data_IF_113041044416
#
_entry.id   IF_113041044416
#
_cell.length_a   1.000
_cell.length_b   1.000
_cell.length_c   1.000
_cell.angle_alpha   90.00
_cell.angle_beta   90.00
_cell.angle_gamma   90.00
#
_symmetry.space_group_name_H-M   'P 1'
#
loop_
_entity.id
_entity.type
_entity.pdbx_description
1 polymer ?
#
# COMPACT_ATOMS: atom_id res chain seq x y z
N UNK A 1 -9.37 -36.57 -23.82
CA UNK A 1 -8.97 -35.89 -22.61
C UNK A 1 -7.55 -35.29 -22.52
N UNK A 2 -6.47 -34.67 -23.61
CA UNK A 2 -5.98 -33.43 -23.16
C UNK A 2 -6.05 -32.33 -23.89
N UNK A 3 -7.39 -32.25 -24.55
CA UNK A 3 -7.74 -30.77 -25.02
C UNK A 3 -8.49 -30.18 -23.49
N UNK A 4 -9.39 -31.35 -23.00
CA UNK A 4 -9.96 -31.25 -21.96
C UNK A 4 -8.76 -30.22 -20.64
N UNK A 5 -7.71 -31.04 -20.23
CA UNK A 5 -6.40 -30.56 -19.54
C UNK A 5 -6.13 -29.18 -20.28
N UNK A 6 -5.90 -29.35 -21.62
CA UNK A 6 -5.38 -27.99 -21.78
C UNK A 6 -6.38 -26.69 -21.59
N UNK A 7 -7.83 -27.15 -22.19
CA UNK A 7 -8.79 -25.89 -21.76
C UNK A 7 -8.92 -25.91 -20.08
N UNK A 8 -9.14 -26.90 -19.57
CA UNK A 8 -8.96 -26.58 -17.91
C UNK A 8 -7.40 -25.46 -17.32
N UNK A 9 -6.06 -26.01 -18.36
CA UNK A 9 -5.44 -25.32 -17.07
C UNK A 9 -5.16 -23.86 -17.85
N UNK A 10 -5.69 -23.69 -19.14
CA UNK A 10 -5.57 -22.30 -19.65
C UNK A 10 -6.68 -21.57 -19.12
N UNK A 11 -8.02 -22.01 -18.64
CA UNK A 11 -8.71 -21.72 -17.90
C UNK A 11 -8.19 -20.82 -16.57
N UNK A 12 -8.00 -21.71 -16.23
CA UNK A 12 -7.04 -21.51 -14.52
C UNK A 12 -6.01 -20.49 -14.73
N UNK A 13 -5.10 -20.68 -15.65
CA UNK A 13 -4.27 -19.43 -16.03
C UNK A 13 -5.20 -18.42 -16.38
N UNK A 14 -6.00 -18.10 -17.01
CA UNK A 14 -6.51 -16.69 -17.34
C UNK A 14 -7.65 -16.14 -16.14
N UNK A 15 -7.84 -17.17 -15.36
CA UNK A 15 -8.69 -16.59 -14.47
C UNK A 15 -7.67 -16.16 -13.28
N UNK A 16 -6.16 -16.96 -13.20
CA UNK A 16 -5.16 -16.11 -12.39
C UNK A 16 -4.49 -14.86 -12.81
N UNK A 17 -4.87 -14.46 -13.92
CA UNK A 17 -4.22 -13.37 -14.82
C UNK A 17 -5.00 -12.65 -14.54
N UNK A 18 -6.32 -12.67 -14.74
CA UNK A 18 -7.39 -11.57 -14.07
C UNK A 18 -7.45 -11.23 -12.76
N UNK A 19 -7.07 -12.32 -11.78
CA UNK A 19 -6.95 -11.45 -10.38
C UNK A 19 -6.14 -11.03 -10.18
N UNK A 20 -4.87 -11.37 -11.11
CA UNK A 20 -3.62 -10.48 -10.70
C UNK A 20 -3.73 -8.65 -10.99
N UNK A 21 -4.32 -8.79 -12.11
CA UNK A 21 -4.90 -7.34 -13.00
C UNK A 21 -5.61 -6.66 -11.91
N UNK A 22 -7.08 -7.50 -11.26
CA UNK A 22 -8.11 -7.07 -10.27
C UNK A 22 -7.11 -6.39 -9.40
N UNK A 23 -5.99 -6.93 -9.05
CA UNK A 23 -5.44 -6.75 -7.43
C UNK A 23 -4.01 -6.07 -7.78
N UNK A 24 -3.94 -5.48 -9.04
CA UNK A 24 -2.97 -4.71 -9.48
C UNK A 24 -3.92 -3.23 -9.58
N UNK A 25 -4.90 -2.95 -9.87
CA UNK A 25 -5.40 -1.77 -9.70
C UNK A 25 -6.35 -1.81 -8.11
N UNK A 26 -6.35 -2.18 -7.30
CA UNK A 26 -6.31 -2.55 -6.16
C UNK A 26 -5.27 -1.56 -5.36
N UNK A 27 -4.09 -2.11 -5.92
CA UNK A 27 -2.69 -1.38 -5.34
C UNK A 27 -2.67 -0.19 -5.90
N UNK A 28 -2.78 0.08 -7.28
CA UNK A 28 -2.96 1.32 -7.66
C UNK A 28 -4.13 2.44 -7.02
N UNK A 29 -5.20 2.28 -6.55
CA UNK A 29 -6.10 2.70 -5.82
C UNK A 29 -5.18 3.01 -4.75
N UNK A 30 -4.82 2.16 -4.00
CA UNK A 30 -4.61 1.96 -2.47
C UNK A 30 -3.38 2.72 -2.90
N UNK A 31 -2.38 2.78 -3.21
CA UNK A 31 -1.03 4.13 -3.05
C UNK A 31 -1.51 5.51 -3.43
N UNK A 32 -2.71 5.73 -4.37
CA UNK A 32 -3.05 7.08 -4.28
C UNK A 32 -3.49 7.35 -3.28
N UNK A 33 -4.95 6.43 -2.80
CA UNK A 33 -5.66 6.98 -1.36
C UNK A 33 -4.50 7.20 0.06
N UNK A 34 -3.13 6.61 -0.27
CA UNK A 34 -2.20 6.86 0.81
C UNK A 34 -1.78 8.33 0.60
N UNK A 35 -1.36 8.61 -0.48
CA UNK A 35 -0.79 9.94 -1.14
C UNK A 35 -1.72 10.85 -0.38
N UNK A 36 -2.98 11.16 -1.28
CA UNK A 36 -4.04 11.41 -0.74
C UNK A 36 -4.22 11.77 1.17
N UNK A 37 -4.08 10.76 1.64
CA UNK A 37 -4.14 10.57 3.06
C UNK A 37 -3.37 11.62 3.87
N UNK A 38 -1.48 11.65 3.51
CA UNK A 38 -0.87 11.97 3.67
C UNK A 38 -0.39 13.57 3.80
N UNK A 39 -1.08 13.92 2.72
CA UNK A 39 -1.76 15.68 2.83
C UNK A 39 -2.28 15.81 3.68
N UNK A 40 -1.86 16.25 4.80
CA UNK A 40 -2.34 17.23 5.94
C UNK A 40 -1.94 18.56 6.14
N UNK A 41 -2.25 19.79 5.65
CA UNK A 41 -2.27 20.52 5.94
C UNK A 41 -2.74 21.60 7.13
N UNK A 42 -2.37 22.36 7.82
CA UNK A 42 -2.99 22.87 9.15
C UNK A 42 -3.93 23.65 8.89
N UNK A 43 -4.16 24.30 7.83
CA UNK A 43 -5.68 25.15 7.58
C UNK A 43 -6.60 24.41 6.11
N UNK A 44 -6.14 22.89 6.69
CA UNK A 44 -7.44 21.99 5.63
C UNK A 44 -8.74 22.31 5.99
N UNK A 45 -9.43 22.75 5.08
CA UNK A 45 -10.87 22.78 4.98
C UNK A 45 -12.03 21.63 5.44
N UNK A 46 -12.56 21.78 5.99
CA UNK A 46 -13.15 20.93 7.08
C UNK A 46 -13.72 19.53 6.10
N UNK A 47 -14.05 19.95 4.43
CA UNK A 47 -14.21 18.65 3.65
C UNK A 47 -13.02 17.62 3.45
N UNK A 48 -12.20 18.45 3.57
CA UNK A 48 -10.57 18.13 3.41
C UNK A 48 -10.33 17.22 4.51
N UNK A 49 -10.54 17.23 6.06
CA UNK A 49 -10.40 16.88 7.16
C UNK A 49 -11.15 15.41 7.05
N UNK A 50 -12.57 15.87 6.39
CA UNK A 50 -13.29 14.74 6.13
C UNK A 50 -13.18 13.52 5.37
N UNK A 51 -12.67 14.15 4.26
CA UNK A 51 -12.02 13.13 3.03
C UNK A 51 -11.19 12.18 3.89
N UNK A 52 -10.28 12.91 4.83
CA UNK A 52 -8.92 12.25 5.18
C UNK A 52 -9.23 11.35 6.67
N UNK A 53 -10.58 11.43 7.41
CA UNK A 53 -10.82 10.52 7.92
C UNK A 53 -11.96 9.32 7.49
N UNK A 54 -12.29 9.52 6.38
CA UNK A 54 -12.84 8.75 5.11
C UNK A 54 -11.16 7.54 4.85
N UNK A 55 -10.20 8.22 4.28
CA UNK A 55 -9.72 7.39 4.05
C UNK A 55 -8.74 6.53 4.98
N UNK A 56 -8.36 7.49 5.75
CA UNK A 56 -7.64 6.62 6.88
C UNK A 56 -8.58 5.32 8.04
N UNK A 57 -9.48 6.06 7.60
CA UNK A 57 -10.69 4.89 8.15
C UNK A 57 -10.13 3.45 7.55
N UNK A 58 -9.67 2.87 6.49
CA UNK A 58 -9.64 1.32 5.45
C UNK A 58 -8.55 1.40 4.68
N UNK A 59 -7.40 2.77 4.43
CA UNK A 59 -6.66 2.46 3.47
C UNK A 59 -5.64 1.87 3.52
N UNK A 60 -4.90 1.62 4.59
CA UNK A 60 -3.78 0.91 5.73
C UNK A 60 -4.43 -0.26 6.02
N UNK A 61 -5.56 -1.03 6.47
CA UNK A 61 -6.47 -2.40 6.25
C UNK A 61 -6.43 -2.87 4.78
N UNK A 62 -6.69 -2.16 3.85
CA UNK A 62 -6.69 -2.12 2.46
C UNK A 62 -5.55 -2.97 2.11
N UNK A 63 -4.18 -2.31 2.40
CA UNK A 63 -3.18 -2.33 1.64
C UNK A 63 -2.56 -3.69 1.96
N UNK A 64 -2.46 -3.66 3.80
CA UNK A 64 -2.49 -5.18 4.53
C UNK A 64 -3.23 -6.11 3.75
N UNK A 65 -4.52 -5.96 3.06
CA UNK A 65 -5.54 -7.12 2.76
C UNK A 65 -4.74 -7.36 1.59
N UNK A 66 -4.35 -6.58 0.70
CA UNK A 66 -3.74 -7.05 -0.82
C UNK A 66 -2.44 -7.81 -0.52
N UNK A 67 -1.75 -7.20 0.25
CA UNK A 67 -0.23 -7.69 -0.14
C UNK A 67 -0.38 -9.04 0.57
N UNK A 68 -1.40 -9.39 1.64
CA UNK A 68 -1.75 -11.27 1.85
C UNK A 68 -2.20 -11.48 1.02
N UNK A 69 -3.16 -10.86 -0.03
CA UNK A 69 -3.98 -12.01 -1.38
C UNK A 69 -2.32 -12.19 -1.89
N UNK A 70 -1.62 -10.63 -2.44
CA UNK A 70 -0.72 -11.57 -3.87
C UNK A 70 0.47 -11.87 -2.89
N UNK A 71 0.49 -12.19 -1.61
CA UNK A 71 1.49 -12.92 -0.97
C UNK A 71 1.18 -14.31 -1.38
N UNK A 72 -0.17 -14.35 -1.22
CA UNK A 72 -0.94 -16.35 -1.27
C UNK A 72 -0.14 -16.93 -2.99
N UNK A 73 -1.68 -15.22 -3.86
CA UNK A 73 -1.25 -15.49 -5.02
C UNK A 73 0.22 -15.99 -5.91
N UNK A 74 1.19 -15.36 -4.55
CA UNK A 74 2.46 -15.77 -5.59
C UNK A 74 3.62 -16.28 -4.63
N UNK A 75 3.08 -17.24 -3.92
CA UNK A 75 4.11 -17.93 -3.21
C UNK A 75 4.26 -18.95 -4.24
N UNK A 76 5.41 -19.23 -3.75
CA UNK A 76 6.16 -20.56 -4.46
C UNK A 76 6.70 -21.93 -4.08
N UNK A 77 6.01 -22.84 -4.16
CA UNK A 77 6.02 -24.67 -3.97
C UNK A 77 7.44 -24.76 -3.52
N UNK A 78 7.90 -25.13 -2.78
CA UNK A 78 9.17 -25.47 -2.20
C UNK A 78 10.30 -24.95 -2.24
N UNK A 79 10.14 -23.37 -1.92
CA UNK A 79 11.00 -22.24 -1.79
C UNK A 79 11.18 -22.39 0.02
N UNK A 80 12.23 -22.74 0.79
CA UNK A 80 12.70 -22.98 1.92
C UNK A 80 12.55 -21.25 2.54
N UNK A 81 12.03 -21.60 3.74
CA UNK A 81 11.82 -20.35 4.82
C UNK A 81 12.77 -19.56 4.61
N UNK A 82 13.75 -19.80 5.03
CA UNK A 82 15.32 -19.24 5.41
C UNK A 82 15.66 -17.96 4.02
N UNK A 83 15.18 -18.82 3.00
CA UNK A 83 15.54 -18.18 1.41
C UNK A 83 14.59 -17.28 1.18
N UNK A 84 13.21 -17.56 1.24
CA UNK A 84 12.47 -16.65 1.45
C UNK A 84 12.40 -15.59 1.96
N UNK A 85 12.15 -15.93 3.89
CA UNK A 85 12.98 -14.44 4.78
C UNK A 85 14.24 -13.39 4.40
N UNK A 86 15.14 -13.77 3.58
CA UNK A 86 16.25 -13.25 3.19
C UNK A 86 15.86 -12.41 1.76
N UNK A 87 15.24 -13.28 1.15
CA UNK A 87 14.48 -12.57 -0.02
C UNK A 87 13.78 -10.94 0.55
N UNK A 88 12.74 -11.62 1.13
CA UNK A 88 11.96 -10.30 2.17
C UNK A 88 12.54 -9.20 2.59
N UNK A 89 13.52 -9.76 3.72
CA UNK A 89 14.27 -8.80 4.24
C UNK A 89 15.17 -7.37 2.96
N UNK A 90 15.89 -7.71 2.46
CA UNK A 90 16.13 -7.78 1.21
C UNK A 90 15.41 -6.53 0.41
N UNK A 91 14.13 -6.88 0.62
CA UNK A 91 13.34 -6.16 -0.83
C UNK A 91 12.49 -4.86 -0.42
N UNK A 92 12.67 -5.34 1.57
CA UNK A 92 11.86 -4.16 2.81
C UNK A 92 12.76 -3.69 2.88
N UNK A 93 13.74 -3.85 3.71
CA UNK A 93 14.59 -3.38 5.15
C UNK A 93 15.57 -2.96 4.64
N UNK A 94 16.29 -3.25 3.20
CA UNK A 94 17.58 -2.31 2.38
C UNK A 94 16.77 -1.44 2.34
N UNK A 95 15.99 -1.23 1.33
CA UNK A 95 15.29 0.35 0.82
C UNK A 95 14.29 1.24 2.47
N UNK A 96 14.08 0.33 3.07
CA UNK A 96 13.43 1.11 4.36
C UNK A 96 15.16 2.04 5.10
N UNK A 97 16.26 1.10 5.39
CA UNK A 97 17.24 1.65 5.55
C UNK A 97 17.91 2.85 4.84
N UNK A 98 17.69 2.68 3.91
CA UNK A 98 18.61 3.69 2.45
C UNK A 98 17.63 4.94 2.28
N UNK A 99 16.32 4.79 2.37
CA UNK A 99 15.25 6.17 2.59
C UNK A 99 15.33 6.80 3.77
N UNK A 100 15.28 5.99 4.75
CA UNK A 100 15.44 6.53 6.32
C UNK A 100 16.86 7.15 6.62
N UNK A 101 18.04 6.61 6.17
CA UNK A 101 19.15 7.91 5.88
C UNK A 101 19.12 8.91 5.20
N UNK A 102 18.27 8.58 4.21
CA UNK A 102 18.34 9.83 3.10
C UNK A 102 17.17 11.26 3.62
N UNK A 103 16.19 10.86 4.28
CA UNK A 103 15.08 11.69 5.05
C UNK A 103 15.70 12.22 6.34
N UNK A 104 16.23 11.55 7.03
CA UNK A 104 16.90 11.89 8.10
C UNK A 104 17.67 12.81 7.46
N UNK A 105 18.54 12.65 6.77
CA UNK A 105 20.04 13.80 6.13
C UNK A 105 19.26 14.72 5.64
N UNK A 106 18.26 14.87 4.78
CA UNK A 106 16.98 16.32 4.06
C UNK A 106 17.13 16.85 5.49
N UNK A 107 16.23 16.41 5.82
CA UNK A 107 15.83 16.93 7.51
C UNK A 107 16.90 17.52 7.89
N UNK A 108 17.98 16.89 8.70
CA UNK A 108 18.95 17.98 9.10
C UNK A 108 19.40 18.79 8.54
N UNK A 109 19.64 18.94 7.09
CA UNK A 109 19.82 19.84 6.31
C UNK A 109 19.24 20.76 6.11
N UNK A 110 17.74 20.61 5.81
CA UNK A 110 16.82 21.57 5.93
C UNK A 110 16.41 22.24 6.94
N UNK A 111 16.29 21.47 7.94
CA UNK A 111 16.19 22.63 9.31
C UNK A 111 16.84 23.62 9.77
N UNK A 112 18.03 23.71 9.21
CA UNK A 112 18.76 25.46 8.85
C UNK A 112 18.23 26.35 8.24
N UNK A 113 17.52 25.82 7.27
CA UNK A 113 17.31 26.65 6.53
C UNK A 113 15.64 27.25 6.16
N UNK A 114 15.04 26.06 6.91
CA UNK A 114 13.36 25.97 6.56
C UNK A 114 12.50 25.26 8.01
N UNK A 115 11.20 25.43 8.23
CA UNK A 115 10.70 24.73 9.12
C UNK A 115 10.35 23.57 8.53
N UNK A 116 11.03 22.57 9.23
CA UNK A 116 10.69 20.80 9.14
C UNK A 116 9.75 20.88 10.28
N UNK A 117 8.73 20.14 9.63
CA UNK A 117 7.13 19.66 11.06
C UNK A 117 7.96 18.61 12.06
N UNK A 118 8.51 17.77 11.81
CA UNK A 118 9.31 16.83 12.62
C UNK A 118 10.66 16.70 12.27
N UNK A 119 11.45 17.35 13.52
CA UNK A 119 12.74 17.61 13.31
C UNK A 119 13.41 16.15 13.93
N UNK A 120 14.88 16.18 13.70
CA UNK A 120 14.95 14.57 13.87
C UNK A 120 17.02 15.34 14.56
N UNK A 121 17.08 14.41 14.97
CA UNK A 121 18.79 14.69 15.83
C UNK A 121 19.76 13.26 15.32
N UNK A 122 20.84 13.74 15.23
CA UNK A 122 21.87 12.16 14.77
C UNK A 122 21.48 11.35 15.48
N UNK A 123 20.43 11.03 16.55
CA UNK A 123 20.26 9.81 17.07
C UNK A 123 19.17 8.88 16.04
N UNK A 124 18.78 9.72 15.16
CA UNK A 124 17.88 9.02 14.68
C UNK A 124 18.31 8.33 13.63
N UNK A 125 19.57 8.48 13.35
CA UNK A 125 20.02 7.05 12.53
C UNK A 125 20.07 6.09 13.24
N UNK A 126 20.54 6.08 14.52
CA UNK A 126 19.92 4.69 15.94
C UNK A 126 18.53 4.74 15.65
N UNK A 127 18.01 5.20 16.26
CA UNK A 127 16.63 5.10 16.80
C UNK A 127 15.97 4.49 14.97
N UNK A 128 16.29 4.80 14.08
CA UNK A 128 15.58 4.28 12.69
C UNK A 128 15.54 2.32 12.65
N UNK A 129 16.64 1.98 13.47
CA UNK A 129 16.93 0.51 13.24
C UNK A 129 15.71 0.14 14.02
N UNK A 130 14.75 0.40 15.15
CA UNK A 130 14.13 0.10 15.74
C UNK A 130 12.54 0.34 15.62
N UNK A 131 12.66 1.86 15.19
CA UNK A 131 11.34 2.98 15.11
C UNK A 131 11.50 3.66 13.79
N UNK A 132 10.22 4.02 13.04
CA UNK A 132 10.61 4.74 11.81
C UNK A 132 10.60 5.88 11.92
N UNK A 133 11.80 6.77 12.24
CA UNK A 133 11.82 7.23 12.77
C UNK A 133 12.10 8.75 11.57
N UNK A 134 12.24 8.29 10.67
CA UNK A 134 12.07 9.14 9.52
C UNK A 134 11.35 9.69 9.19
N UNK A 135 10.27 8.62 9.08
CA UNK A 135 8.46 9.14 8.97
C UNK A 135 7.73 8.09 9.06
N UNK A 136 6.77 7.99 9.78
CA UNK A 136 6.12 7.38 10.52
C UNK A 136 5.41 6.81 10.19
N UNK A 137 4.97 6.86 8.78
CA UNK A 137 4.88 6.44 7.32
C UNK A 137 4.97 4.88 7.51
N UNK A 138 6.53 4.91 7.41
CA UNK A 138 7.68 3.81 7.26
C UNK A 138 6.89 2.77 8.58
N UNK A 139 5.68 2.60 8.85
CA UNK A 139 5.51 1.67 9.89
C UNK A 139 5.23 0.56 9.48
N UNK A 140 4.86 0.71 8.45
CA UNK A 140 4.11 -0.40 7.41
C UNK A 140 5.05 -1.32 6.82
N UNK A 141 6.33 -0.69 6.01
CA UNK A 141 7.35 -1.81 6.66
C UNK A 141 7.78 -3.05 7.02
N UNK A 142 8.00 -2.45 8.74
CA UNK A 142 8.02 -3.46 9.57
C UNK A 142 6.70 -3.95 9.87
N UNK A 143 5.94 -3.82 9.96
CA UNK A 143 4.50 -4.61 10.00
C UNK A 143 4.38 -5.56 8.74
N UNK A 144 4.46 -5.40 7.69
CA UNK A 144 4.84 -6.36 6.39
C UNK A 144 5.72 -7.24 6.80
N UNK A 145 7.27 -6.72 6.81
CA UNK A 145 8.45 -7.61 7.60
C UNK A 145 7.89 -8.85 8.69
N UNK A 146 6.53 -8.51 9.46
CA UNK A 146 6.22 -9.12 10.65
C UNK A 146 5.23 -10.26 10.30
N UNK A 147 4.44 -10.05 9.19
CA UNK A 147 3.62 -10.42 8.22
C UNK A 147 4.30 -11.79 7.52
N UNK A 148 5.34 -11.45 6.97
CA UNK A 148 6.21 -12.27 6.23
C UNK A 148 7.05 -13.51 7.08
N UNK A 149 7.52 -12.97 8.30
CA UNK A 149 7.79 -13.86 9.31
C UNK A 149 7.18 -14.76 9.92
N UNK A 150 5.45 -14.06 9.86
CA UNK A 150 4.51 -15.58 10.84
C UNK A 150 3.54 -16.19 9.65
N UNK A 151 3.39 -15.26 8.79
CA UNK A 151 2.67 -16.11 7.80
C UNK A 151 2.77 -17.53 7.35
N UNK A 152 4.19 -17.52 6.62
CA UNK A 152 4.91 -18.96 5.99
C UNK A 152 4.90 -19.92 6.86
N UNK A 153 4.69 -19.89 8.39
CA UNK A 153 4.29 -21.07 9.22
C UNK A 153 3.12 -21.48 9.40
N UNK A 154 2.10 -20.92 8.90
CA UNK A 154 0.76 -21.18 8.42
C UNK A 154 0.31 -21.94 7.19
N UNK A 155 0.96 -23.26 6.68
CA UNK A 155 1.06 -23.51 5.47
C UNK A 155 0.36 -24.16 4.79
N UNK A 156 -0.64 -24.90 6.02
CA UNK A 156 -1.92 -25.16 5.38
C UNK A 156 -3.34 -23.78 5.34
N UNK A 157 -4.53 -24.06 4.32
CA UNK A 157 -5.69 -23.87 4.75
C UNK A 157 -6.11 -23.86 5.90
N UNK A 158 -5.99 -25.00 6.64
CA UNK A 158 -6.80 -25.23 7.92
C UNK A 158 -5.96 -24.48 8.76
N UNK A 159 -4.78 -24.23 9.10
CA UNK A 159 -4.09 -23.41 9.79
C UNK A 159 -4.02 -21.86 9.12
N UNK A 160 -4.10 -21.26 8.56
CA UNK A 160 -4.11 -20.16 8.27
C UNK A 160 -5.99 -20.01 8.34
N UNK A 161 -6.98 -20.47 8.40
CA UNK A 161 -7.87 -20.44 9.13
C UNK A 161 -8.16 -20.37 10.70
N UNK A 162 -7.11 -21.16 11.41
CA UNK A 162 -7.10 -20.85 13.09
C UNK A 162 -6.17 -19.54 12.78
N UNK A 163 -5.18 -19.39 12.00
CA UNK A 163 -4.90 -17.70 12.13
C UNK A 163 -5.30 -16.75 12.00
N UNK A 164 -6.42 -16.95 11.07
CA UNK A 164 -7.32 -16.05 11.18
C UNK A 164 -8.18 -15.42 12.33
N UNK A 165 -8.50 -16.38 12.69
CA UNK A 165 -9.99 -16.68 14.36
C UNK A 165 -8.83 -16.09 14.78
N UNK A 166 -7.52 -16.42 15.57
CA UNK A 166 -6.44 -15.70 16.54
C UNK A 166 -6.24 -14.64 15.90
N UNK A 167 -5.84 -14.01 14.75
CA UNK A 167 -6.05 -12.32 14.29
C UNK A 167 -7.14 -11.56 14.57
N UNK A 168 -8.45 -12.28 14.28
CA UNK A 168 -9.86 -11.41 14.91
C UNK A 168 -9.70 -11.26 16.61
N UNK A 169 -9.41 -12.55 17.15
CA UNK A 169 -9.51 -12.54 18.46
C UNK A 169 -8.37 -10.90 19.24
N UNK A 170 -7.12 -10.54 18.33
CA UNK A 170 -6.33 -9.87 18.39
C UNK A 170 -6.57 -8.62 17.92
N UNK A 171 -7.45 -8.58 17.21
CA UNK A 171 -7.88 -7.31 16.57
C UNK A 171 -9.13 -6.31 17.40
N UNK A 172 -10.03 -7.38 18.34
CA UNK A 172 -11.25 -7.12 18.98
C UNK A 172 -10.50 -6.56 20.30
N UNK A 173 -9.17 -6.92 21.12
CA UNK A 173 -8.51 -6.65 22.12
C UNK A 173 -7.74 -5.34 21.75
N UNK A 174 -7.76 -4.61 22.76
CA UNK A 174 -6.54 -3.29 22.82
C UNK A 174 -5.23 -3.51 22.29
N UNK A 175 -5.01 -2.58 21.33
CA UNK A 175 -3.45 -3.31 21.28
C UNK A 175 -2.41 -3.01 22.66
N UNK A 176 -2.13 -4.10 22.93
CA UNK A 176 -0.88 -4.42 24.19
C UNK A 176 0.58 -4.84 23.69
N UNK A 177 0.93 -4.91 22.56
CA UNK A 177 2.58 -5.37 21.95
C UNK A 177 2.95 -3.30 21.97
N UNK A 178 4.41 -3.68 22.20
CA UNK A 178 5.08 -2.22 22.03
C UNK A 178 5.28 -1.89 21.10
N UNK A 179 5.14 -0.21 20.50
CA UNK A 179 5.81 0.40 19.26
C UNK A 179 7.04 -0.05 18.78
N UNK A 180 8.08 -0.61 19.66
CA UNK A 180 9.19 -0.99 18.64
C UNK A 180 9.04 -2.24 18.05
N UNK A 181 9.81 -1.57 17.37
CA UNK A 181 9.65 -2.29 15.68
C UNK A 181 8.06 -2.43 15.15
N UNK A 182 7.52 -1.29 15.52
CA UNK A 182 5.62 -1.51 15.03
C UNK A 182 5.16 -2.58 15.60
N UNK A 183 5.43 -3.35 16.36
CA UNK A 183 4.44 -4.52 16.68
C UNK A 183 3.49 -4.41 17.09
N UNK A 184 2.59 -3.22 17.50
CA UNK A 184 1.43 -2.50 18.29
C UNK A 184 0.97 -2.32 16.51
N UNK A 185 1.24 -2.03 15.29
CA UNK A 185 0.84 -2.11 14.62
C UNK A 185 0.68 -3.23 13.65
N UNK A 186 1.26 -4.60 13.67
CA UNK A 186 1.43 -5.52 13.08
C UNK A 186 0.35 -6.56 13.81
N UNK A 187 0.24 -6.04 15.30
CA UNK A 187 -0.99 -6.65 16.01
C UNK A 187 -2.48 -5.82 15.25
N UNK A 188 -2.32 -5.16 15.54
CA UNK A 188 -4.11 -4.06 14.45
C UNK A 188 -3.92 -4.58 13.12
N UNK A 189 -2.87 -5.26 12.31
CA UNK A 189 -2.95 -5.51 10.72
C UNK A 189 -2.77 -6.91 10.29
N UNK A 190 -2.73 -7.66 11.38
CA UNK A 190 -2.43 -8.86 10.99
C UNK A 190 -3.73 -9.45 10.74
N UNK A 191 -4.85 -9.09 11.38
CA UNK A 191 -6.22 -10.08 10.45
C UNK A 191 -6.30 -9.60 9.37
N UNK A 192 -6.37 -8.30 8.85
CA UNK A 192 -6.33 -8.01 7.15
C UNK A 192 -5.40 -8.70 6.30
N UNK A 193 -4.12 -8.97 6.31
CA UNK A 193 -3.31 -9.64 5.61
C UNK A 193 -3.27 -11.18 5.63
N UNK A 194 -4.03 -11.67 6.79
CA UNK A 194 -4.47 -13.37 6.82
C UNK A 194 -5.51 -13.38 5.97
N UNK A 195 -6.68 -12.58 6.25
CA UNK A 195 -8.05 -12.47 5.14
C UNK A 195 -7.21 -12.02 3.92
N UNK A 196 -6.78 -11.55 3.14
CA UNK A 196 -6.41 -11.60 2.34
C UNK A 196 -5.83 -12.62 1.71
N UNK A 197 -4.81 -13.64 2.65
CA UNK A 197 -4.08 -14.54 1.79
C UNK A 197 -5.16 -15.87 2.29
N UNK A 198 -6.33 -15.63 2.83
CA UNK A 198 -7.67 -16.71 3.13
C UNK A 198 -8.37 -16.86 1.59
N UNK A 199 -8.71 -15.55 1.73
CA UNK A 199 -9.73 -14.91 0.18
C UNK A 199 -8.89 -15.00 -0.99
N UNK A 200 -7.79 -15.26 -0.88
CA UNK A 200 -7.05 -15.78 -2.07
C UNK A 200 -7.40 -17.53 -2.52
N UNK A 201 -7.05 -18.28 -1.36
CA UNK A 201 -7.19 -19.67 -1.00
C UNK A 201 -8.74 -20.03 -1.38
N UNK A 202 -9.54 -19.02 -1.30
CA UNK A 202 -11.09 -19.63 -0.93
C UNK A 202 -11.82 -18.15 -2.46
N UNK A 203 -10.89 -17.97 -3.04
CA UNK A 203 -11.20 -17.24 -4.15
C UNK A 203 -12.64 -18.00 -5.06
N UNK A 204 -12.56 -19.35 -5.28
CA UNK A 204 -13.78 -20.16 -5.85
C UNK A 204 -15.36 -19.06 -5.13
N UNK A 205 -15.26 -19.31 -3.63
CA UNK A 205 -16.60 -19.19 -3.09
C UNK A 205 -16.73 -17.60 -3.32
N UNK A 206 -15.90 -16.92 -2.63
CA UNK A 206 -15.82 -15.78 -2.66
C UNK A 206 -16.33 -14.73 -3.74
N UNK A 207 -16.19 -15.52 -5.58
CA UNK A 207 -17.07 -14.81 -6.42
C UNK A 207 -18.50 -15.09 -6.57
N UNK A 208 -18.87 -16.38 -5.60
CA UNK A 208 -20.23 -16.82 -5.42
C UNK A 208 -21.47 -15.92 -4.71
N UNK A 209 -20.80 -15.17 -3.96
CA UNK A 209 -21.56 -14.22 -3.12
C UNK A 209 -21.66 -12.84 -4.23
N UNK A 210 -23.14 -12.86 -4.54
CA UNK A 210 -23.58 -11.47 -5.30
C UNK A 210 -23.98 -10.47 -4.62
N UNK A 211 -23.29 -10.01 -4.18
CA UNK A 211 -24.13 -8.67 -3.17
C UNK A 211 -23.92 -7.45 -4.33
N UNK A 212 -25.48 -6.65 -4.74
CA UNK A 212 -25.13 -5.82 -5.00
C UNK A 212 -24.06 -4.73 -4.80
N UNK A 213 -23.00 -4.06 -5.77
CA UNK A 213 -22.34 -2.80 -5.40
C UNK A 213 -22.91 -1.76 -4.45
N UNK A 214 -24.26 -1.33 -5.33
CA UNK A 214 -25.07 -0.28 -4.23
C UNK A 214 -25.00 -0.59 -2.89
N UNK A 215 -25.67 -1.67 -2.57
CA UNK A 215 -25.91 -2.04 -1.23
C UNK A 215 -24.48 -2.09 -0.53
N UNK A 216 -23.34 -2.31 -0.41
CA UNK A 216 -22.27 -2.29 -0.63
C UNK A 216 -21.29 -0.68 -0.17
N UNK A 217 -21.80 -0.28 -1.54
CA UNK A 217 -21.50 1.37 -0.91
C UNK A 217 -22.43 2.17 0.01
N UNK A 218 -23.99 1.67 0.15
CA UNK A 218 -24.43 2.28 0.56
C UNK A 218 -24.17 2.20 2.49
N UNK A 219 -23.67 0.91 2.58
CA UNK A 219 -23.14 -0.04 3.91
C UNK A 219 -21.88 0.57 4.52
N UNK A 220 -21.36 1.01 3.17
CA UNK A 220 -19.84 1.96 3.55
C UNK A 220 -20.17 3.55 3.83
N UNK A 221 -21.33 4.09 3.17
CA UNK A 221 -21.54 5.25 3.38
C UNK A 221 -22.43 5.53 4.91
N UNK A 222 -22.61 4.62 5.38
CA UNK A 222 -23.83 4.98 6.49
C UNK A 222 -22.73 4.49 7.68
N UNK A 223 -21.81 3.58 7.69
CA UNK A 223 -20.43 3.34 8.38
C UNK A 223 -19.91 4.61 8.36
N UNK A 224 -19.42 5.19 7.85
CA UNK A 224 -18.58 6.54 7.56
C UNK A 224 -19.11 7.61 8.11
N UNK A 225 -20.75 8.04 7.99
CA UNK A 225 -21.18 8.80 8.27
C UNK A 225 -21.25 8.68 9.79
N UNK A 226 -21.46 7.32 10.26
CA UNK A 226 -21.49 6.84 11.87
C UNK A 226 -20.04 6.96 12.58
N UNK A 227 -19.07 7.10 11.78
CA UNK A 227 -17.71 7.53 12.47
C UNK A 227 -17.53 8.32 12.69
N UNK A 228 -17.78 9.29 11.38
CA UNK A 228 -17.37 10.87 11.29
C UNK A 228 -18.25 11.86 12.45
N UNK A 229 -19.77 10.90 12.82
CA UNK A 229 -20.10 11.69 13.40
C UNK A 229 -20.23 11.86 15.07
N UNK A 230 -20.28 10.48 15.33
CA UNK A 230 -20.37 9.55 16.46
C UNK A 230 -18.84 8.91 17.05
N UNK A 231 -17.92 8.83 15.96
CA UNK A 231 -16.58 8.01 16.25
C UNK A 231 -16.88 6.79 16.96
N UNK A 232 -18.00 5.71 15.84
CA UNK A 232 -18.58 4.77 16.17
C UNK A 232 -17.93 3.35 14.70
N UNK A 233 -18.12 2.68 15.12
CA UNK A 233 -17.79 1.62 14.18
C UNK A 233 -16.55 1.42 13.69
N UNK A 234 -15.33 1.92 14.35
CA UNK A 234 -14.40 1.33 13.83
C UNK A 234 -13.55 0.30 13.61
N UNK A 235 -13.97 -0.56 14.23
CA UNK A 235 -13.61 -2.31 13.69
C UNK A 235 -14.31 -2.58 12.80
N UNK A 236 -15.26 -2.13 12.06
CA UNK A 236 -16.04 -3.08 11.49
C UNK A 236 -15.94 -1.99 9.84
N UNK A 237 -15.45 -0.75 9.63
CA UNK A 237 -15.68 0.21 8.50
C UNK A 237 -14.45 -0.33 7.96
N UNK A 238 -13.28 -1.07 8.26
CA UNK A 238 -12.55 -1.33 6.88
C UNK A 238 -12.72 -2.31 6.27
N UNK A 239 -13.36 -3.36 7.11
CA UNK A 239 -14.11 -4.85 5.90
C UNK A 239 -14.61 -4.25 4.98
N UNK A 240 -15.82 -3.56 5.11
CA UNK A 240 -16.75 -2.76 4.03
C UNK A 240 -15.63 -2.11 3.56
N UNK A 241 -14.83 -1.17 3.56
CA UNK A 241 -14.14 0.03 2.66
C UNK A 241 -12.96 -1.31 1.67
N UNK A 242 -12.95 -2.08 2.55
CA UNK A 242 -12.09 -3.28 1.56
C UNK A 242 -12.69 -3.69 0.38
N UNK A 243 -13.92 -4.28 0.71
CA UNK A 243 -15.27 -4.73 0.00
C UNK A 243 -15.15 -3.97 -1.47
N UNK A 244 -15.27 -2.25 -0.38
CA UNK A 244 -15.63 -1.36 -1.53
C UNK A 244 -15.08 -1.03 -2.78
N UNK A 245 -13.32 -1.22 -2.59
CA UNK A 245 -12.74 -0.86 -3.69
C UNK A 245 -12.20 -2.11 -4.30
N UNK A 246 -12.44 -3.04 -4.01
CA UNK A 246 -12.48 -4.90 -4.67
C UNK A 246 -13.37 -5.07 -5.76
N UNK A 247 -14.59 -4.11 -4.91
CA UNK A 247 -15.70 -4.24 -6.20
C UNK A 247 -15.38 -2.82 -6.94
N UNK A 248 -15.77 -1.75 -6.70
CA UNK A 248 -15.23 -0.76 -7.97
C UNK A 248 -13.61 -1.36 -8.37
N UNK A 249 -12.65 -1.84 -8.44
CA UNK A 249 -11.62 -2.28 -9.21
C UNK A 249 -11.79 -3.35 -10.03
N UNK A 250 -13.03 -4.31 -9.43
CA UNK A 250 -13.43 -5.45 -10.68
C UNK A 250 -14.32 -4.54 -11.70
N UNK A 251 -15.02 -3.38 -11.50
CA UNK A 251 -16.49 -2.94 -12.58
C UNK A 251 -14.83 -2.41 -13.46
N UNK A 252 -13.75 -1.38 -12.94
CA UNK A 252 -12.60 -1.15 -13.25
C UNK A 252 -12.05 -1.68 -14.46
N UNK A 253 -12.25 -3.02 -13.92
CA UNK A 253 -10.82 -4.32 -14.62
C UNK A 253 -11.92 -4.56 -16.33
N UNK A 254 -13.45 -4.52 -15.70
CA UNK A 254 -13.96 -5.16 -16.85
C UNK A 254 -14.29 -3.75 -17.59
N UNK A 255 -14.84 -2.62 -17.24
CA UNK A 255 -14.78 -1.94 -18.48
C UNK A 255 -14.35 -0.68 -19.15
N UNK A 256 -12.62 -0.74 -18.36
CA UNK A 256 -11.15 0.40 -19.21
C UNK A 256 -10.75 -0.59 -20.46
N UNK A 257 -11.05 -0.34 -21.51
CA UNK A 257 -10.34 -0.07 -22.50
C UNK A 257 -8.51 0.13 -22.51
N UNK A 258 -8.22 0.94 -21.19
CA UNK A 258 -6.96 1.61 -21.19
C UNK A 258 -6.59 1.47 -19.85
N UNK A 259 -6.09 0.81 -18.75
CA UNK A 259 -6.05 0.76 -17.28
C UNK A 259 -4.47 0.81 -17.72
N UNK A 260 -3.42 1.08 -18.65
CA UNK A 260 -2.43 0.95 -18.55
C UNK A 260 -1.61 2.27 -17.71
N UNK A 261 -2.77 3.11 -17.18
CA UNK A 261 -2.08 4.53 -16.08
C UNK A 261 -1.67 3.72 -14.63
N UNK A 262 -2.97 3.16 -14.58
CA UNK A 262 -3.12 2.65 -12.93
C UNK A 262 -2.03 0.97 -12.66
N UNK A 263 -1.94 0.50 -13.67
CA UNK A 263 -1.05 -0.53 -13.71
C UNK A 263 0.55 -0.19 -14.04
N UNK A 264 0.93 1.19 -14.58
CA UNK A 264 1.90 1.78 -13.98
C UNK A 264 2.21 2.45 -12.62
N UNK A 265 0.85 3.01 -12.34
CA UNK A 265 1.08 3.23 -11.10
C UNK A 265 0.96 2.04 -9.93
N UNK A 266 0.60 0.81 -10.16
CA UNK A 266 0.73 -0.28 -8.98
C UNK A 266 1.74 -1.14 -9.45
N UNK A 267 2.68 -0.85 -10.62
CA UNK A 267 4.09 -1.14 -10.98
C UNK A 267 4.81 -0.28 -9.74
N UNK A 268 4.67 0.98 -9.54
CA UNK A 268 5.74 1.92 -9.16
C UNK A 268 5.30 1.79 -8.13
N UNK A 269 4.26 1.23 -7.19
CA UNK A 269 3.01 1.32 -5.78
C UNK A 269 4.10 1.41 -4.85
N UNK A 270 5.83 0.46 -4.68
CA UNK A 270 6.30 0.82 -3.67
C UNK A 270 7.17 2.16 -3.59
N UNK A 271 7.54 2.42 -4.89
CA UNK A 271 8.91 3.59 -4.96
C UNK A 271 7.77 4.71 -4.74
N UNK A 272 6.49 4.61 -5.40
CA UNK A 272 5.62 5.86 -4.76
C UNK A 272 5.47 5.97 -2.81
N UNK A 273 4.89 4.45 -2.27
CA UNK A 273 4.94 4.74 -1.00
C UNK A 273 6.52 4.98 -0.27
N UNK A 274 7.88 4.74 -0.85
CA UNK A 274 8.60 5.59 0.18
C UNK A 274 9.13 6.95 -0.44
N UNK A 275 8.39 7.55 -1.40
CA UNK A 275 9.12 8.77 -1.52
C UNK A 275 7.76 10.10 -1.82
N UNK A 276 6.45 9.59 -1.72
CA UNK A 276 5.74 10.51 -1.85
C UNK A 276 5.55 11.77 -1.02
N UNK A 277 5.83 11.46 0.45
CA UNK A 277 5.99 12.61 1.57
C UNK A 277 6.96 13.96 1.17
N UNK A 278 8.27 13.17 0.47
CA UNK A 278 9.12 13.46 0.40
C UNK A 278 8.87 14.64 -0.88
N UNK A 279 7.97 14.30 -1.77
CA UNK A 279 7.58 14.54 -3.28
C UNK A 279 6.36 16.10 -2.77
N UNK A 280 5.44 15.66 -1.79
CA UNK A 280 4.86 15.91 -1.23
C UNK A 280 5.36 17.89 -0.41
N UNK A 281 6.39 17.10 0.55
CA UNK A 281 6.88 18.33 1.02
C UNK A 281 7.80 19.20 0.05
N UNK A 282 8.32 18.73 -0.86
CA UNK A 282 8.79 19.91 -1.83
C UNK A 282 8.01 20.88 -2.58
N UNK A 283 6.70 20.17 -2.87
CA UNK A 283 5.73 20.88 -3.75
C UNK A 283 4.57 21.80 -3.02
N UNK A 284 4.92 21.58 -1.19
CA UNK A 284 3.90 22.08 -0.78
C UNK A 284 4.82 23.53 -0.32
N UNK A 285 6.13 23.03 -0.14
CA UNK A 285 7.24 24.80 0.38
C UNK A 285 7.36 25.10 -1.20
N UNK A 286 7.70 24.60 -1.94
CA UNK A 286 7.32 25.72 -3.53
C UNK A 286 6.17 26.06 -3.25
N UNK A 287 5.11 25.89 -3.23
CA UNK A 287 3.35 26.22 -3.12
C UNK A 287 3.40 27.66 -2.33
N UNK A 288 4.03 27.34 -0.96
CA UNK A 288 4.15 28.45 0.22
C UNK A 288 5.13 29.35 -0.19
N UNK A 289 6.11 29.30 -1.06
CA UNK A 289 7.03 30.54 -1.48
C UNK A 289 6.55 31.13 -2.93
N UNK A 290 5.64 30.62 -3.70
CA UNK A 290 6.00 30.82 -5.20
C UNK A 290 3.95 31.16 -5.76
N UNK A 291 3.01 30.23 -4.54
CA UNK A 291 1.63 30.54 -4.98
C UNK A 291 1.37 30.33 -3.26
N UNK A 292 1.20 30.97 -2.27
CA UNK A 292 0.66 30.93 -1.21
C UNK A 292 -0.86 30.91 -1.27
N UNK A 293 -1.68 31.38 -1.97
CA UNK A 293 -2.89 31.25 -1.84
C UNK A 293 -3.77 30.38 -2.68
N UNK A 294 -3.21 29.17 -2.86
CA UNK A 294 -3.26 27.75 -3.44
C UNK A 294 -3.76 27.06 -2.35
N UNK A 295 -2.79 27.35 -1.10
CA UNK A 295 -3.26 26.84 0.09
C UNK A 295 -4.05 26.70 1.11
N UNK A 296 -4.90 27.99 0.69
CA UNK A 296 -5.93 28.20 1.14
C UNK A 296 -7.35 28.73 0.54
N UNK A 297 -8.30 28.52 1.21
CA UNK A 297 -9.68 28.19 0.66
C UNK A 297 -10.01 30.09 -0.20
N UNK A 298 -10.52 30.17 -1.01
CA UNK A 298 -11.50 28.94 -1.77
C UNK A 298 -10.82 28.15 -3.00
N UNK A 299 -9.02 28.31 -3.19
CA UNK A 299 -8.00 27.93 -3.45
C UNK A 299 -7.37 26.40 -3.55
N UNK A 300 -7.69 25.79 -2.43
CA UNK A 300 -6.92 24.95 -1.38
C UNK A 300 -7.15 23.74 -2.23
N UNK A 301 -8.29 23.24 -2.90
CA UNK A 301 -8.33 22.02 -3.66
C UNK A 301 -7.53 21.34 -5.26
N UNK A 302 -6.97 23.62 -5.75
CA UNK A 302 -6.51 23.18 -7.04
C UNK A 302 -4.43 23.12 -6.02
N UNK A 303 -4.28 23.33 -5.11
CA UNK A 303 -3.19 23.52 -4.42
C UNK A 303 -2.80 22.04 -3.67
N UNK A 304 -3.94 21.17 -3.83
CA UNK A 304 -3.92 19.86 -3.19
C UNK A 304 -4.03 19.17 -3.98
N UNK A 305 -4.44 19.27 -5.27
CA UNK A 305 -4.07 18.20 -6.28
C UNK A 305 -3.25 18.67 -6.88
N UNK A 306 -2.17 20.00 -6.82
CA UNK A 306 -0.64 19.91 -7.30
C UNK A 306 0.05 18.80 -6.29
N UNK A 307 -0.02 19.42 -4.96
CA UNK A 307 0.44 18.79 -4.27
C UNK A 307 0.52 16.85 -4.33
N UNK A 308 -0.86 16.35 -4.62
CA UNK A 308 -0.79 15.00 -4.62
C UNK A 308 -0.36 14.29 -5.81
N UNK A 309 -0.60 15.47 -6.98
CA UNK A 309 -0.06 14.54 -7.63
C UNK A 309 1.89 14.38 -7.97
N UNK A 310 2.49 15.56 -7.74
CA UNK A 310 3.71 15.91 -7.46
C UNK A 310 3.86 14.16 -6.61
N UNK A 311 3.63 14.03 -5.36
CA UNK A 311 3.62 12.84 -4.33
C UNK A 311 3.02 11.40 -5.41
N UNK A 312 2.52 11.32 -6.09
CA UNK A 312 2.32 10.37 -7.10
C UNK A 312 3.66 10.48 -7.95
N UNK A 313 3.41 11.49 -9.18
CA UNK A 313 3.88 11.85 -10.44
C UNK A 313 5.86 11.62 -10.24
N UNK A 314 6.21 12.19 -8.90
CA UNK A 314 8.04 12.16 -8.96
C UNK A 314 8.12 10.98 -7.84
N UNK A 315 8.00 10.61 -7.46
CA UNK A 315 8.55 9.16 -7.46
C UNK A 315 8.40 8.37 -8.72
N UNK A 316 7.83 8.41 -9.60
CA UNK A 316 7.21 7.79 -10.85
C UNK A 316 8.60 7.72 -11.78
N UNK A 317 8.97 9.94 -11.98
CA UNK A 317 9.90 9.55 -12.91
C UNK A 317 11.11 9.83 -12.01
N UNK A 318 11.37 9.45 -10.42
CA UNK A 318 13.02 8.94 -9.78
C UNK A 318 12.94 7.83 -10.43
N UNK A 319 11.73 7.20 -10.33
CA UNK A 319 11.99 5.68 -10.69
C UNK A 319 12.35 5.27 -11.79
N UNK A 320 12.04 5.67 -13.46
CA UNK A 320 12.00 5.62 -14.43
C UNK A 320 13.30 6.49 -14.79
N UNK A 321 14.12 7.47 -14.37
CA UNK A 321 15.20 8.16 -14.76
C UNK A 321 16.27 7.82 -14.42
N UNK A 322 16.32 7.47 -12.60
CA UNK A 322 17.49 7.13 -11.80
C UNK A 322 17.16 5.66 -11.42
N UNK A 323 16.12 5.50 -10.80
CA UNK A 323 16.35 3.82 -9.83
C UNK A 323 16.35 3.00 -10.73
N UNK A 324 15.44 3.03 -11.99
CA UNK A 324 15.72 1.84 -12.61
C UNK A 324 16.71 1.76 -14.06
N UNK A 325 17.58 3.05 -13.72
CA UNK A 325 18.12 2.87 -14.40
C UNK A 325 20.15 2.50 -13.88
N UNK A 326 20.51 2.73 -12.66
CA UNK A 326 21.78 2.31 -12.63
C UNK A 326 21.36 0.80 -11.10
N UNK A 327 22.85 -0.18 -11.91
CA UNK A 327 22.75 -1.23 -11.21
C UNK A 327 22.30 -1.23 -9.51
N UNK A 328 23.28 0.08 -9.05
CA UNK A 328 23.17 0.09 -8.09
C UNK A 328 22.13 0.20 -6.84
N UNK A 329 20.89 1.15 -7.68
CA UNK A 329 20.07 1.77 -7.11
C UNK A 329 18.55 0.61 -7.55
N UNK A 330 18.61 -0.65 -8.45
CA UNK A 330 18.02 -1.58 -8.95
C UNK A 330 18.28 -2.68 -8.17
N UNK A 331 19.79 -2.86 -6.92
CA UNK A 331 19.71 -3.42 -6.18
C UNK A 331 19.20 -3.38 -4.80
N UNK A 332 19.15 -2.02 -4.29
CA UNK A 332 18.75 -1.31 -3.13
C UNK A 332 17.19 -1.57 -3.21
N UNK A 333 16.48 -1.05 -4.54
CA UNK A 333 14.87 -1.08 -4.27
C UNK A 333 14.54 -2.17 -4.95
N UNK A 334 15.18 -3.66 -5.53
CA UNK A 334 14.77 -5.10 -5.38
C UNK A 334 14.30 -4.91 -6.84
N UNK A 335 14.88 -3.85 -7.83
CA UNK A 335 13.58 -3.40 -9.33
C UNK A 335 14.54 -4.59 -10.04
N UNK A 336 13.93 -5.27 -10.43
CA UNK A 336 14.02 -6.31 -11.41
C UNK A 336 14.64 -5.46 -13.16
N UNK A 337 15.62 -6.16 -13.82
CA UNK A 337 16.19 -5.31 -14.47
C UNK A 337 14.93 -5.67 -16.37
N UNK A 338 14.03 -4.42 -16.12
CA UNK A 338 13.30 -5.02 -17.59
C UNK A 338 14.08 -5.40 -19.05
N UNK A 339 14.24 -7.20 -19.07
CA UNK A 339 14.82 -7.53 -20.63
C UNK A 339 14.25 -6.23 -21.50
N UNK A 340 15.08 -5.71 -22.42
CA UNK A 340 14.97 -4.88 -23.17
C UNK A 340 13.85 -5.64 -24.05
N UNK A 341 12.45 -4.65 -24.51
CA UNK A 341 11.47 -4.85 -25.52
C UNK A 341 11.67 -5.70 -26.86
N UNK A 342 13.23 -5.57 -26.97
CA UNK A 342 14.16 -5.80 -28.11
C UNK A 342 13.95 -7.21 -28.75
N UNK A 343 13.85 -8.34 -27.99
CA UNK A 343 14.10 -9.26 -27.71
C UNK A 343 12.38 -10.39 -27.89
N UNK A 344 11.65 -9.68 -28.02
CA UNK A 344 10.58 -10.44 -28.20
C UNK A 344 9.81 -10.17 -29.42
N UNK A 345 10.35 -9.21 -30.76
CA UNK A 345 10.09 -9.23 -32.06
C UNK A 345 10.43 -10.84 -32.75
N UNK A 346 9.13 -11.83 -32.95
CA UNK A 346 9.67 -12.95 -33.52
C UNK A 346 10.16 -12.29 -34.92
N UNK A 347 11.36 -12.99 -35.54
CA UNK A 347 12.12 -12.71 -36.69
C UNK A 347 10.97 -13.19 -37.83
N UNK A 348 10.76 -12.12 -38.60
CA UNK A 348 9.53 -11.79 -39.88
C UNK A 348 9.54 -13.38 -40.73
#
# INVERSE_FOLDING_TARGET
>A
MIIHYLCTTLFFVFINMQRIVLFDIVKALCIVLVVVGHYIPENSPVWYECLNKLIYSFHMPLFMFASGFIYMATKKEGESYSKFLVKKLKRLMLPYVVVSVIVISIKMLTEKHAFVENPVTAYAYIKMLYFPEAGYFLWFIWALWWMFVIAPLFATKQKRLLLLGAALLLYCIPPFLPEVFCLKQFQSMLVFFILGAVCCDWSEIATSVKIPFWAVCLSFAALEYFYIRFDACHSVIPFVGIATIIYLSDIISRGAKKINGLLTISATSYIIYLFHTTFEGAAKAALQKFAPILLDDPFFAVGAVLVISAGVAGPMVLYRYILAKYKLTQFIFGIKRQQAASDRLPAA
#
